data_IF_223020731026
#
_entry.id   IF_223020731026
#
_cell.length_a   1.000
_cell.length_b   1.000
_cell.length_c   1.000
_cell.angle_alpha   90.00
_cell.angle_beta   90.00
_cell.angle_gamma   90.00
#
_symmetry.space_group_name_H-M   'P 1'
#
loop_
_entity.id
_entity.type
_entity.pdbx_description
1 polymer ?
#
# COMPACT_ATOMS: atom_id res chain seq x y z
N UNK A 1 -22.58 -7.70 -8.22
CA UNK A 1 -21.51 -6.96 -7.24
C UNK A 1 -20.71 -7.81 -6.94
N UNK A 2 -20.78 -8.76 -6.25
CA UNK A 2 -19.88 -10.09 -5.02
C UNK A 2 -18.65 -10.15 -6.81
N UNK A 3 -19.18 -10.75 -7.81
CA UNK A 3 -18.53 -11.20 -8.73
C UNK A 3 -17.38 -10.58 -9.10
N UNK A 4 -17.73 -9.01 -9.49
CA UNK A 4 -16.89 -8.14 -9.45
C UNK A 4 -15.72 -7.88 -8.40
N UNK A 5 -16.31 -7.81 -7.35
CA UNK A 5 -15.16 -7.89 -5.90
C UNK A 5 -14.35 -8.93 -5.94
N UNK A 6 -14.98 -10.07 -6.29
CA UNK A 6 -14.43 -11.81 -6.50
C UNK A 6 -12.84 -11.29 -7.89
N UNK A 7 -13.26 -10.97 -8.73
CA UNK A 7 -12.64 -10.76 -9.97
C UNK A 7 -11.46 -9.57 -9.61
N UNK A 8 -11.99 -8.77 -8.67
CA UNK A 8 -10.86 -7.08 -8.37
C UNK A 8 -9.56 -7.73 -7.09
N UNK A 9 -10.67 -8.70 -6.08
CA UNK A 9 -9.51 -9.53 -5.30
C UNK A 9 -9.01 -10.51 -5.85
N UNK A 10 -9.07 -11.23 -6.46
CA UNK A 10 -8.16 -12.20 -7.39
C UNK A 10 -6.93 -11.64 -8.52
N UNK A 11 -7.53 -10.45 -9.16
CA UNK A 11 -6.48 -9.67 -10.09
C UNK A 11 -5.61 -9.58 -9.37
N UNK A 12 -6.14 -8.59 -7.62
CA UNK A 12 -4.93 -8.33 -6.88
C UNK A 12 -3.67 -9.47 -6.09
N UNK A 13 -4.79 -10.13 -5.93
CA UNK A 13 -3.67 -11.63 -5.49
C UNK A 13 -3.18 -12.03 -6.84
N UNK A 14 -3.47 -12.73 -7.69
CA UNK A 14 -2.76 -13.35 -8.79
C UNK A 14 -1.39 -12.55 -9.10
N UNK A 15 -1.61 -11.16 -9.60
CA UNK A 15 -0.51 -10.00 -9.74
C UNK A 15 0.18 -10.11 -8.42
N UNK A 16 0.27 -9.67 -7.70
CA UNK A 16 1.00 -9.57 -6.59
C UNK A 16 1.86 -10.30 -6.18
N UNK A 17 0.92 -11.68 -5.98
CA UNK A 17 1.13 -13.25 -5.86
C UNK A 17 2.40 -13.60 -6.66
N UNK A 18 2.30 -13.35 -7.89
CA UNK A 18 2.76 -13.55 -9.03
C UNK A 18 4.42 -12.82 -8.71
N UNK A 19 4.29 -11.73 -8.17
CA UNK A 19 5.53 -10.88 -8.39
C UNK A 19 5.98 -11.19 -7.08
N UNK A 20 5.11 -11.89 -6.00
CA UNK A 20 6.19 -12.34 -4.84
C UNK A 20 7.01 -13.58 -5.09
N UNK A 21 5.99 -14.51 -5.96
CA UNK A 21 6.62 -16.25 -6.04
C UNK A 21 7.61 -16.21 -7.10
N UNK A 22 7.82 -15.16 -8.23
CA UNK A 22 8.94 -14.73 -8.83
C UNK A 22 9.98 -14.06 -8.00
N UNK A 23 10.08 -13.13 -7.53
CA UNK A 23 11.23 -12.02 -6.87
C UNK A 23 12.07 -12.79 -6.29
N UNK A 24 13.19 -12.61 -6.28
CA UNK A 24 14.33 -13.02 -5.08
C UNK A 24 13.44 -13.19 -3.23
N UNK A 25 14.47 -13.99 -2.58
CA UNK A 25 13.93 -14.41 -1.36
C UNK A 25 13.81 -13.23 -0.44
N UNK A 26 15.08 -12.11 -0.57
CA UNK A 26 15.12 -10.72 -0.05
C UNK A 26 13.70 -10.02 -0.34
N UNK A 27 13.74 -9.62 -1.53
CA UNK A 27 13.06 -9.05 -1.65
C UNK A 27 10.97 -9.38 -1.69
N UNK A 28 11.08 -10.80 -1.67
CA UNK A 28 9.42 -11.04 -1.38
C UNK A 28 9.45 -10.90 -0.45
N UNK A 29 9.97 -10.95 1.00
CA UNK A 29 9.75 -10.61 2.40
C UNK A 29 9.12 -8.95 2.27
N UNK A 30 10.37 -8.00 1.96
CA UNK A 30 9.80 -6.48 1.66
C UNK A 30 9.09 -6.34 0.97
N UNK A 31 8.40 -6.73 0.26
CA UNK A 31 7.10 -6.78 -0.61
C UNK A 31 5.87 -7.13 -0.03
N UNK A 32 5.98 -8.37 0.51
CA UNK A 32 4.94 -8.64 1.46
C UNK A 32 4.69 -7.57 3.23
N UNK A 33 5.57 -7.29 4.00
CA UNK A 33 5.46 -6.61 4.57
C UNK A 33 5.24 -5.36 3.92
N UNK A 34 5.70 -4.44 2.96
CA UNK A 34 5.33 -3.27 2.48
C UNK A 34 3.44 -3.18 2.47
N UNK A 35 2.96 -4.23 1.37
CA UNK A 35 1.81 -3.90 0.92
C UNK A 35 0.89 -4.46 2.15
N UNK A 36 1.54 -5.03 2.89
CA UNK A 36 0.35 -5.14 4.62
C UNK A 36 0.27 -4.39 4.75
N UNK A 37 1.09 -4.10 5.43
CA UNK A 37 1.46 -2.65 6.45
C UNK A 37 0.92 -1.55 6.00
N UNK A 38 0.88 -1.28 4.56
CA UNK A 38 0.46 -0.04 3.76
C UNK A 38 -0.91 0.15 3.89
N UNK A 39 -1.45 -1.50 3.09
CA UNK A 39 -2.96 -1.45 2.66
C UNK A 39 -3.70 -2.01 3.85
N UNK A 40 -3.27 -2.40 4.98
CA UNK A 40 -3.96 -3.10 6.24
C UNK A 40 -4.52 -1.70 7.23
N UNK A 41 -5.59 -1.35 7.23
CA UNK A 41 -7.02 -1.93 7.10
C UNK A 41 -7.77 -1.15 5.73
N UNK A 42 -7.67 -0.38 5.44
CA UNK A 42 -7.87 0.67 4.24
C UNK A 42 -7.96 0.79 2.87
N UNK A 43 -6.75 -0.19 2.74
CA UNK A 43 -6.30 -0.55 1.58
C UNK A 43 -6.77 -1.77 0.86
N UNK A 44 -7.34 -2.36 2.32
CA UNK A 44 -7.69 -4.02 1.58
C UNK A 44 -9.14 -3.72 1.33
N UNK A 45 -9.83 -2.75 2.14
CA UNK A 45 -11.41 -2.46 1.89
C UNK A 45 -11.51 -2.11 0.61
N UNK A 46 -10.39 -1.22 -0.58
CA UNK A 46 -10.45 -0.61 -1.47
C UNK A 46 -10.25 -1.59 -2.41
N UNK A 47 -9.19 -2.74 -2.20
CA UNK A 47 -8.53 -3.68 -3.29
C UNK A 47 -10.10 -4.25 -3.60
N UNK A 48 -10.55 -4.75 -2.05
CA UNK A 48 -11.86 -6.11 -2.32
C UNK A 48 -13.13 -4.64 -2.83
N UNK A 49 -13.13 -3.74 -3.20
CA UNK A 49 -14.07 -3.08 -3.73
C UNK A 49 -14.65 -2.76 -5.13
N UNK A 50 -15.56 -2.65 -5.69
CA UNK A 50 -15.93 -2.20 -7.22
C UNK A 50 -15.22 -0.93 -7.24
N UNK A 51 -14.36 0.13 -6.56
CA UNK A 51 -14.06 1.60 -6.84
C UNK A 51 -12.68 1.68 -7.81
N UNK A 52 -12.52 2.50 -8.84
CA UNK A 52 -11.20 2.82 -9.58
C UNK A 52 -10.17 2.33 -8.87
N UNK A 53 -10.48 3.03 -7.44
CA UNK A 53 -8.89 3.00 -6.37
C UNK A 53 -8.35 1.30 -6.25
N UNK A 54 -9.56 0.33 -6.34
CA UNK A 54 -8.65 -1.28 -6.16
C UNK A 54 -7.75 -1.18 -7.49
N UNK A 55 -7.78 -1.37 -8.92
CA UNK A 55 -6.93 -1.21 -9.68
C UNK A 55 -5.83 -0.08 -9.78
N UNK A 56 -5.86 0.82 -9.08
CA UNK A 56 -4.99 2.02 -8.74
C UNK A 56 -4.00 1.66 -7.91
N UNK A 57 -4.50 1.02 -6.83
CA UNK A 57 -4.27 0.51 -5.72
C UNK A 57 -2.48 -0.82 -6.26
N UNK A 58 -3.32 -1.65 -6.81
CA UNK A 58 -3.22 -3.06 -7.57
C UNK A 58 -2.16 -2.91 -8.24
N UNK A 59 -2.53 -1.91 -9.49
CA UNK A 59 -1.64 -1.35 -10.56
C UNK A 59 -0.37 -0.74 -10.23
N UNK A 60 -0.38 0.75 -9.18
CA UNK A 60 1.09 0.93 -9.24
C UNK A 60 1.99 0.32 -8.77
N UNK A 61 1.04 -0.40 -7.28
CA UNK A 61 2.00 -1.25 -6.27
C UNK A 61 2.75 -2.19 -7.59
N UNK A 62 2.02 -3.26 -8.30
CA UNK A 62 2.44 -3.97 -9.15
C UNK A 62 3.46 -3.78 -9.93
N UNK A 63 3.92 -2.34 -10.70
CA UNK A 63 4.55 -1.39 -11.30
C UNK A 63 5.99 -1.23 -10.86
N UNK A 64 5.58 -0.92 -9.46
CA UNK A 64 6.86 -0.56 -8.37
C UNK A 64 7.35 -1.69 -8.40
N UNK A 65 6.69 -3.15 -7.75
CA UNK A 65 7.26 -3.88 -7.26
C UNK A 65 7.91 -4.78 -8.19
N UNK A 66 7.20 -5.25 -9.20
CA UNK A 66 7.60 -6.29 -10.78
C UNK A 66 8.94 -5.35 -10.82
N UNK A 67 8.72 -3.99 -11.27
CA UNK A 67 9.84 -3.25 -11.78
C UNK A 67 11.39 -3.74 -10.64
N UNK A 68 11.23 -3.28 -10.45
CA UNK A 68 12.27 -3.64 -8.78
C UNK A 68 12.78 -4.79 -8.94
N UNK A 69 12.02 -6.16 -8.24
CA UNK A 69 12.20 -6.99 -8.87
C UNK A 69 12.97 -7.91 -10.27
N UNK A 70 12.41 -7.30 -11.05
CA UNK A 70 12.76 -7.51 -12.33
C UNK A 70 14.58 -7.02 -12.47
N UNK A 71 14.70 -5.64 -11.96
CA UNK A 71 16.47 -5.21 -11.81
C UNK A 71 16.95 -6.28 -11.14
N UNK A 72 16.46 -7.48 -10.43
CA UNK A 72 17.55 -7.78 -9.65
C UNK A 72 17.44 -9.68 -9.98
N UNK A 73 16.35 -9.81 -10.77
CA UNK A 73 16.22 -11.31 -11.52
C UNK A 73 17.06 -11.46 -12.98
N UNK A 74 17.24 -12.58 -13.46
CA UNK A 74 17.99 -13.21 -14.79
C UNK A 74 16.87 -14.01 -15.06
N UNK A 75 16.55 -14.49 -16.79
CA UNK A 75 16.00 -15.34 -17.07
C UNK A 75 14.61 -15.26 -17.34
N UNK A 76 14.21 -15.95 -16.69
CA UNK A 76 12.26 -16.43 -17.43
C UNK A 76 11.47 -15.77 -16.15
N UNK A 77 12.25 -15.70 -15.12
CA UNK A 77 11.87 -14.93 -13.95
C UNK A 77 11.28 -13.28 -13.89
N UNK A 78 12.17 -12.97 -14.64
CA UNK A 78 12.68 -11.31 -14.91
C UNK A 78 12.02 -11.18 -15.99
N UNK A 79 11.43 -11.83 -17.04
CA UNK A 79 10.38 -11.48 -18.17
C UNK A 79 9.02 -11.64 -17.37
N UNK A 80 8.62 -12.42 -16.43
CA UNK A 80 7.52 -12.29 -15.77
C UNK A 80 7.08 -11.29 -14.75
N UNK A 81 8.30 -10.71 -14.24
CA UNK A 81 8.44 -9.45 -13.13
C UNK A 81 7.91 -8.18 -14.31
N UNK A 82 8.94 -8.31 -15.31
CA UNK A 82 8.77 -7.13 -16.27
C UNK A 82 7.05 -6.92 -16.99
N UNK A 83 6.43 -8.41 -17.33
CA UNK A 83 5.31 -8.74 -17.47
C UNK A 83 4.30 -8.18 -16.96
N UNK A 84 4.07 -8.44 -15.34
CA UNK A 84 3.24 -8.47 -14.75
C UNK A 84 3.14 -6.79 -14.30
N UNK A 85 4.66 -5.58 -14.38
CA UNK A 85 5.04 -4.83 -14.00
C UNK A 85 4.10 -3.79 -15.17
N UNK A 86 4.39 -4.22 -16.67
CA UNK A 86 3.23 -3.58 -17.72
C UNK A 86 1.84 -4.00 -17.44
N UNK A 87 1.18 -5.05 -16.55
CA UNK A 87 -0.25 -5.44 -16.47
C UNK A 87 -0.14 -4.33 -15.64
N UNK A 88 0.12 -3.82 -13.99
CA UNK A 88 0.12 -3.09 -13.35
C UNK A 88 0.37 -1.55 -13.72
N UNK A 89 1.19 -1.05 -14.95
CA UNK A 89 0.85 -0.42 -15.33
C UNK A 89 -0.22 0.12 -16.39
N UNK A 90 -1.29 -0.53 -17.02
CA UNK A 90 -1.88 -0.54 -17.33
C UNK A 90 -3.12 -0.21 -16.67
N UNK A 91 -3.23 -1.30 -15.76
CA UNK A 91 -4.23 -1.04 -14.44
C UNK A 91 -4.56 0.10 -13.96
N UNK A 92 -3.18 0.66 -13.46
CA UNK A 92 -2.94 2.11 -13.09
C UNK A 92 -3.44 3.22 -13.98
N UNK A 93 -3.29 3.37 -15.45
CA UNK A 93 -3.81 4.23 -16.35
C UNK A 93 -5.02 4.03 -16.24
N UNK A 94 -5.58 2.94 -16.71
CA UNK A 94 -7.30 2.60 -16.96
C UNK A 94 -8.10 2.42 -15.73
N UNK A 95 -7.64 2.82 -14.56
CA UNK A 95 -8.47 3.22 -13.01
C UNK A 95 -8.80 4.45 -12.74
N UNK A 96 -7.71 5.37 -12.97
CA UNK A 96 -7.93 6.69 -12.19
C UNK A 96 -6.85 8.20 -13.16
N UNK A 97 -7.05 8.88 -13.39
CA UNK A 97 -6.15 10.13 -13.68
C UNK A 97 -5.05 10.33 -12.88
N UNK A 98 -5.30 10.26 -11.52
CA UNK A 98 -3.83 10.46 -10.68
C UNK A 98 -2.96 9.24 -10.79
N UNK A 99 -3.82 7.85 -10.30
CA UNK A 99 -2.68 6.75 -10.02
C UNK A 99 -2.04 6.82 -11.74
N UNK A 100 -2.41 6.97 -12.65
CA UNK A 100 -1.79 6.86 -13.71
C UNK A 100 -0.53 8.09 -13.78
N UNK A 101 -0.35 8.80 -13.23
CA UNK A 101 0.52 10.01 -12.65
C UNK A 101 2.08 9.25 -11.61
N UNK A 102 1.29 8.48 -10.99
CA UNK A 102 2.25 7.78 -9.85
C UNK A 102 3.07 6.73 -10.33
N UNK A 103 2.66 6.21 -11.81
CA UNK A 103 3.66 5.43 -12.65
C UNK A 103 5.24 6.70 -12.91
N UNK A 104 5.24 7.61 -12.97
CA UNK A 104 6.04 8.77 -13.22
C UNK A 104 7.10 8.80 -12.00
N UNK A 105 5.77 9.01 -10.51
CA UNK A 105 6.37 9.23 -9.11
C UNK A 105 7.31 7.94 -9.28
N UNK A 106 6.96 6.65 -9.40
CA UNK A 106 7.80 5.40 -8.83
C UNK A 106 8.75 5.16 -10.06
N UNK A 107 8.84 5.85 -11.29
CA UNK A 107 9.74 5.94 -11.99
C UNK A 107 10.99 6.48 -11.45
N UNK A 108 10.96 8.32 -11.29
CA UNK A 108 11.67 8.65 -10.38
C UNK A 108 12.31 8.24 -9.26
N UNK A 109 11.80 7.43 -8.44
CA UNK A 109 11.91 6.87 -6.93
C UNK A 109 12.90 5.02 -7.34
N UNK A 110 12.70 4.93 -8.38
CA UNK A 110 13.04 3.62 -9.07
C UNK A 110 14.69 4.21 -9.72
N UNK A 111 14.38 5.25 -10.70
CA UNK A 111 16.18 5.91 -10.67
C UNK A 111 16.95 5.96 -9.73
N UNK A 112 16.60 6.21 -8.92
CA UNK A 112 17.34 6.50 -7.45
C UNK A 112 18.04 5.22 -6.81
N UNK A 113 16.68 4.36 -6.87
CA UNK A 113 16.88 3.00 -6.29
C UNK A 113 18.08 2.07 -6.27
N UNK A 114 17.84 1.78 -8.07
CA UNK A 114 18.64 1.21 -8.99
C UNK A 114 19.98 1.53 -9.98
N UNK A 115 20.64 1.50 -9.19
CA UNK A 115 22.14 1.71 -10.36
C UNK A 115 21.74 1.72 -11.85
N UNK A 116 22.50 2.56 -12.51
CA UNK A 116 22.37 2.87 -14.14
C UNK A 116 22.89 2.00 -14.59
N UNK A 117 22.67 0.80 -15.50
CA UNK A 117 23.53 -0.09 -16.27
C UNK A 117 22.86 -0.41 -17.66
N UNK A 118 23.67 -1.35 -18.44
CA UNK A 118 23.00 -1.71 -19.79
C UNK A 118 21.86 -2.60 -19.60
N UNK A 119 22.32 -3.41 -18.52
CA UNK A 119 21.52 -4.33 -18.51
C UNK A 119 20.11 -3.91 -18.28
N UNK A 120 19.54 -2.55 -17.40
CA UNK A 120 18.02 -2.50 -16.94
C UNK A 120 17.32 -1.48 -18.12
N UNK A 121 18.18 -1.85 -19.09
CA UNK A 121 17.75 -0.75 -20.08
C UNK A 121 15.75 -1.38 -20.66
N UNK A 122 15.30 -2.89 -20.57
CA UNK A 122 14.16 -3.04 -20.75
C UNK A 122 13.31 -2.42 -19.43
N UNK A 123 13.17 -2.52 -18.08
CA UNK A 123 12.63 -2.07 -17.47
C UNK A 123 12.53 -0.55 -17.13
N UNK A 124 13.80 0.09 -17.61
CA UNK A 124 13.84 1.53 -17.96
C UNK A 124 12.62 2.15 -18.94
N UNK A 125 13.15 1.68 -20.18
CA UNK A 125 12.41 1.70 -21.45
C UNK A 125 11.07 1.58 -21.02
N UNK A 126 10.27 0.70 -20.54
CA UNK A 126 9.13 0.17 -19.83
C UNK A 126 8.49 0.96 -18.88
N UNK A 127 9.60 1.69 -17.62
CA UNK A 127 9.01 2.86 -16.88
C UNK A 127 8.79 4.28 -17.23
N UNK A 128 9.51 4.38 -18.02
CA UNK A 128 9.43 6.01 -18.93
C UNK A 128 8.17 6.06 -20.41
N UNK A 129 8.49 4.96 -20.80
CA UNK A 129 7.00 4.72 -21.85
C UNK A 129 5.58 5.18 -20.71
N UNK A 130 5.80 4.11 -20.00
CA UNK A 130 4.47 4.07 -18.45
C UNK A 130 4.50 5.29 -18.00
N UNK A 131 5.26 6.26 -18.08
CA UNK A 131 5.80 7.92 -16.95
C UNK A 131 4.90 8.65 -18.15
N UNK A 132 5.33 8.69 -19.43
CA UNK A 132 4.72 9.49 -20.47
C UNK A 132 3.08 9.58 -20.78
N UNK A 133 2.72 7.88 -20.88
CA UNK A 133 1.79 7.59 -20.77
C UNK A 133 0.60 7.76 -20.20
N UNK A 134 1.05 8.06 -18.57
CA UNK A 134 0.72 8.48 -17.39
C UNK A 134 0.50 9.53 -16.91
N UNK A 135 1.38 10.50 -17.74
CA UNK A 135 1.40 11.97 -17.68
C UNK A 135 0.01 12.12 -18.52
N UNK A 136 0.40 11.60 -20.07
CA UNK A 136 -0.79 12.61 -20.84
C UNK A 136 -2.06 11.69 -20.50
N UNK A 137 -2.49 10.45 -19.68
CA UNK A 137 -3.42 10.45 -19.46
C UNK A 137 -4.12 11.12 -18.20
N UNK A 138 -3.02 11.71 -17.07
CA UNK A 138 -3.77 12.20 -16.16
C UNK A 138 -3.94 13.86 -16.95
N UNK A 139 -3.18 14.54 -17.77
CA UNK A 139 -3.42 15.69 -18.39
C UNK A 139 -4.75 16.01 -19.18
N UNK A 140 -5.24 14.53 -19.98
CA UNK A 140 -6.79 14.33 -20.52
C UNK A 140 -8.23 14.01 -19.65
N UNK A 141 -7.93 13.72 -18.32
CA UNK A 141 -8.59 12.73 -17.66
C UNK A 141 -9.23 14.39 -17.09
N UNK A 142 -8.67 15.50 -16.81
CA UNK A 142 -9.31 16.92 -16.48
C UNK A 142 -9.46 16.37 -14.60
N UNK A 143 -8.75 15.41 -14.15
CA UNK A 143 -8.54 15.07 -12.69
C UNK A 143 -8.46 16.76 -12.29
N UNK A 144 -7.51 16.93 -12.09
CA UNK A 144 -7.25 18.32 -11.85
C UNK A 144 -8.62 19.40 -11.61
N UNK A 145 -8.91 19.45 -12.67
CA UNK A 145 -9.95 20.54 -12.43
C UNK A 145 -11.47 20.01 -11.76
N UNK A 146 -11.63 19.08 -11.68
CA UNK A 146 -12.27 18.34 -11.28
C UNK A 146 -12.22 18.65 -9.40
N UNK A 147 -11.10 18.30 -8.94
CA UNK A 147 -10.23 18.76 -7.63
C UNK A 147 -10.33 20.35 -7.62
N UNK A 148 -10.38 20.80 -8.97
CA UNK A 148 -10.43 22.21 -8.22
C UNK A 148 -12.04 22.76 -7.96
N UNK A 149 -12.46 22.00 -8.62
CA UNK A 149 -13.86 23.05 -8.88
C UNK A 149 -14.67 23.69 -7.58
N UNK A 150 -14.31 22.57 -6.42
CA UNK A 150 -14.65 22.50 -5.05
C UNK A 150 -14.55 23.34 -3.90
N UNK A 151 -14.17 24.60 -3.73
CA UNK A 151 -14.03 25.57 -3.00
C UNK A 151 -13.21 26.81 -3.31
N UNK A 152 -14.17 27.69 -3.68
CA UNK A 152 -13.52 29.32 -3.62
C UNK A 152 -13.60 29.73 -2.25
N UNK A 153 -13.79 28.96 -1.31
CA UNK A 153 -14.25 29.56 -0.09
C UNK A 153 -12.87 30.23 0.21
N UNK A 154 -11.47 30.13 -0.20
CA UNK A 154 -10.70 31.19 0.24
C UNK A 154 -10.08 32.18 -1.08
N UNK A 155 -10.67 32.20 -1.66
CA UNK A 155 -10.18 32.77 -3.14
C UNK A 155 -9.62 34.15 -2.71
N UNK A 156 -9.46 34.68 -1.63
CA UNK A 156 -9.55 36.17 -1.82
C UNK A 156 -7.99 35.78 -0.31
N UNK A 157 -7.79 34.93 -0.23
CA UNK A 157 -6.73 34.94 1.13
C UNK A 157 -5.44 34.30 0.37
N UNK A 158 -4.27 35.15 0.99
CA UNK A 158 -2.46 35.00 0.26
C UNK A 158 -2.44 33.30 0.35
N UNK A 159 -1.69 32.94 -0.68
CA UNK A 159 -1.16 31.87 -1.62
C UNK A 159 -0.36 31.48 0.11
N UNK A 160 0.53 32.45 1.24
CA UNK A 160 0.98 31.68 1.71
C UNK A 160 -0.02 31.12 3.27
N UNK A 161 -0.87 31.80 3.50
CA UNK A 161 -2.38 31.11 4.37
C UNK A 161 -2.51 29.94 3.50
N UNK A 162 -2.88 29.89 2.76
CA UNK A 162 -3.41 28.45 2.10
C UNK A 162 -2.17 27.31 2.20
N UNK A 163 -0.64 27.70 2.21
CA UNK A 163 0.08 26.75 2.37
C UNK A 163 0.68 26.60 2.94
N UNK A 164 0.06 27.25 4.46
CA UNK A 164 0.45 27.23 5.86
C UNK A 164 -0.72 25.90 6.20
N UNK A 165 -2.20 26.16 5.62
CA UNK A 165 -3.25 25.49 6.52
C UNK A 165 -3.32 24.23 5.91
N UNK A 166 -2.66 23.88 4.58
CA UNK A 166 -3.03 22.37 3.99
C UNK A 166 -0.86 21.62 4.39
N UNK A 167 -0.33 22.45 5.25
CA UNK A 167 0.82 21.75 5.60
C UNK A 167 0.51 21.27 6.74
N UNK A 168 0.26 22.39 7.67
CA UNK A 168 -0.27 22.20 9.33
C UNK A 168 -1.33 20.92 9.36
N UNK A 169 -2.03 21.00 8.40
CA UNK A 169 -2.95 19.72 7.90
C UNK A 169 -2.21 18.53 8.21
N UNK A 170 -1.11 18.19 7.10
CA UNK A 170 -0.40 17.23 6.93
C UNK A 170 -0.59 16.05 7.79
N UNK A 171 -0.28 16.71 8.98
CA UNK A 171 -0.04 14.80 9.81
C UNK A 171 -1.41 14.32 10.22
N UNK A 172 -2.92 15.28 10.19
CA UNK A 172 -3.97 14.01 10.75
C UNK A 172 -4.13 13.84 9.26
N UNK A 173 -3.78 14.59 7.73
CA UNK A 173 -3.91 13.87 6.17
C UNK A 173 -3.18 11.85 6.39
N UNK A 174 -1.90 11.94 7.10
CA UNK A 174 -0.63 10.74 6.80
C UNK A 174 -1.56 10.11 7.73
N UNK A 175 -2.19 10.34 8.87
CA UNK A 175 -3.16 9.29 9.97
C UNK A 175 -4.28 8.74 8.75
N UNK A 176 -4.69 9.71 8.35
CA UNK A 176 -6.04 8.99 7.55
C UNK A 176 -5.38 7.88 6.41
N UNK A 177 -4.56 7.27 6.14
CA UNK A 177 -3.77 6.41 5.62
C UNK A 177 -4.43 4.87 6.51
N UNK A 178 -4.42 5.20 7.38
CA UNK A 178 -5.02 3.64 8.66
C UNK A 178 -6.23 4.39 9.22
N UNK A 179 -6.91 5.25 8.26
CA UNK A 179 -8.52 5.44 8.98
C UNK A 179 -8.96 6.59 9.72
N UNK A 180 -7.63 7.55 10.28
CA UNK A 180 -8.43 8.33 10.99
C UNK A 180 -8.76 9.52 10.63
N UNK A 181 -10.36 9.98 11.12
CA UNK A 181 -11.09 11.12 10.59
C UNK A 181 -11.64 10.58 9.76
N UNK A 182 -10.68 9.89 8.33
CA UNK A 182 -11.52 9.74 6.90
C UNK A 182 -11.46 7.97 6.93
N UNK A 183 -12.26 7.22 7.63
CA UNK A 183 -12.65 5.43 7.37
C UNK A 183 -12.93 5.22 5.41
N UNK A 184 -13.23 3.98 5.06
CA UNK A 184 -13.05 3.26 3.82
C UNK A 184 -14.41 3.39 3.57
N UNK A 185 -15.02 2.93 2.70
CA UNK A 185 -16.03 3.77 2.00
C UNK A 185 -16.33 5.21 1.45
N UNK A 186 -17.75 5.04 1.86
CA UNK A 186 -17.62 6.87 1.52
C UNK A 186 -17.96 7.56 3.29
N UNK A 187 -16.37 6.79 4.05
CA UNK A 187 -15.85 7.63 5.46
C UNK A 187 -17.07 7.10 6.29
N UNK A 188 -18.09 6.03 6.27
CA UNK A 188 -19.55 5.61 6.56
C UNK A 188 -18.77 4.63 7.94
N UNK A 189 -17.93 3.80 7.64
CA UNK A 189 -16.73 3.02 8.08
C UNK A 189 -16.35 3.84 9.70
N UNK A 190 -16.39 3.87 10.52
CA UNK A 190 -15.37 4.60 11.51
C UNK A 190 -14.46 3.89 12.13
N UNK A 191 -13.00 4.06 11.27
CA UNK A 191 -12.00 3.24 12.19
C UNK A 191 -11.38 4.47 12.90
N UNK A 192 -12.08 5.48 13.39
CA UNK A 192 -11.24 6.09 14.47
C UNK A 192 -11.84 5.10 15.51
N UNK A 193 -10.45 5.46 16.44
CA UNK A 193 -10.72 5.00 17.73
C UNK A 193 -9.64 3.35 17.55
N UNK A 194 -10.13 2.12 18.35
CA UNK A 194 -8.73 1.10 18.34
C UNK A 194 -8.26 0.80 17.28
N UNK A 195 -9.03 1.03 15.87
CA UNK A 195 -8.25 0.37 14.35
C UNK A 195 -7.30 1.46 14.11
N UNK A 196 -7.87 2.79 13.93
CA UNK A 196 -6.40 3.57 13.20
C UNK A 196 -5.40 3.94 14.33
N UNK A 197 -5.48 3.63 15.35
CA UNK A 197 -4.50 3.75 16.39
C UNK A 197 -4.08 2.15 16.71
N UNK A 198 -4.46 0.80 16.61
CA UNK A 198 -3.41 0.28 16.25
C UNK A 198 -2.48 0.08 15.37
N UNK A 199 -2.98 0.45 14.17
CA UNK A 199 -2.80 0.07 12.57
C UNK A 199 -1.49 1.36 12.62
N UNK A 200 -1.37 2.54 13.34
CA UNK A 200 -0.84 3.89 13.19
C UNK A 200 0.58 3.13 13.99
N UNK A 201 0.33 2.77 15.09
CA UNK A 201 1.64 1.79 16.25
C UNK A 201 2.26 0.71 15.17
N UNK A 202 1.52 -0.08 14.36
CA UNK A 202 2.51 -0.70 13.21
C UNK A 202 3.10 -0.05 12.68
N UNK A 203 2.39 0.53 11.72
CA UNK A 203 3.01 1.58 11.02
C UNK A 203 4.24 2.34 11.44
N UNK A 204 4.05 2.95 12.41
CA UNK A 204 5.70 3.68 12.79
C UNK A 204 6.75 3.09 13.22
N UNK A 205 5.97 0.98 14.07
CA UNK A 205 6.80 0.51 14.10
C UNK A 205 7.66 0.11 13.06
N UNK A 206 6.94 -0.45 11.78
CA UNK A 206 7.68 -0.84 11.11
C UNK A 206 8.65 0.71 10.14
N UNK A 207 8.33 1.96 9.91
CA UNK A 207 8.58 2.76 10.15
C UNK A 207 10.13 2.44 10.78
N UNK A 208 10.32 2.77 11.70
CA UNK A 208 11.18 2.94 13.16
C UNK A 208 12.59 1.87 12.51
N UNK A 209 11.75 0.36 12.31
CA UNK A 209 12.57 -0.45 11.89
C UNK A 209 13.06 -0.22 10.89
N UNK A 210 12.69 -0.25 9.47
CA UNK A 210 13.08 -0.04 8.50
C UNK A 210 14.46 1.18 8.33
N UNK A 211 14.33 2.12 9.16
CA UNK A 211 15.24 3.17 9.05
C UNK A 211 16.44 2.98 10.04
N UNK A 212 16.86 1.87 10.03
CA UNK A 212 17.98 0.85 11.16
C UNK A 212 18.93 0.99 10.15
N UNK A 213 18.82 0.99 9.15
CA UNK A 213 19.78 0.62 8.00
C UNK A 213 19.65 1.43 6.88
N UNK A 214 19.34 2.48 6.42
CA UNK A 214 19.13 3.83 5.51
C UNK A 214 20.53 3.47 4.67
N UNK A 215 20.13 3.64 2.93
CA UNK A 215 21.29 3.99 2.16
C UNK A 215 20.88 5.15 1.93
N UNK A 216 21.97 5.41 1.34
CA UNK A 216 21.39 7.28 0.55
C UNK A 216 20.25 6.91 -0.84
N UNK A 217 20.71 5.69 -1.38
CA UNK A 217 19.76 5.38 -2.50
C UNK A 217 17.95 5.19 -1.84
N UNK A 218 17.69 4.23 -1.18
CA UNK A 218 16.76 4.16 -0.48
C UNK A 218 16.09 5.43 0.24
N UNK A 219 17.29 6.61 1.05
CA UNK A 219 16.94 7.77 1.28
C UNK A 219 15.98 8.51 0.07
N UNK A 220 16.64 8.51 -0.56
CA UNK A 220 16.22 9.49 -2.01
C UNK A 220 15.17 9.03 -2.61
N UNK A 221 15.15 7.60 -2.86
CA UNK A 221 13.94 6.70 -3.27
C UNK A 221 12.26 6.93 -2.68
N UNK A 222 12.74 6.86 -1.44
CA UNK A 222 11.66 6.53 -0.15
C UNK A 222 10.92 8.58 0.07
N UNK A 223 12.20 9.38 -0.48
CA UNK A 223 11.28 11.04 0.10
C UNK A 223 10.51 11.07 -1.30
N UNK A 224 11.48 10.78 -2.45
CA UNK A 224 10.57 10.96 -3.61
C UNK A 224 9.17 10.75 -3.86
N UNK A 225 8.80 9.34 -3.29
CA UNK A 225 8.02 8.99 -2.73
C UNK A 225 6.60 9.97 -1.58
N UNK A 226 7.71 9.99 -0.80
CA UNK A 226 7.17 11.04 0.53
C UNK A 226 6.51 12.16 0.06
N UNK A 227 7.40 12.87 -0.94
CA UNK A 227 7.35 13.96 -1.72
C UNK A 227 6.24 13.92 -2.28
N UNK A 228 5.98 13.32 -2.76
CA UNK A 228 5.02 13.00 -3.90
C UNK A 228 3.24 13.22 -2.91
N UNK A 229 3.61 12.00 -1.83
CA UNK A 229 2.33 11.75 -1.33
C UNK A 229 1.69 13.07 -0.31
N UNK A 230 2.81 13.69 0.08
CA UNK A 230 2.47 15.25 0.52
C UNK A 230 2.58 16.43 -0.19
N UNK A 231 3.42 16.49 -1.22
CA UNK A 231 3.19 17.85 -2.11
C UNK A 231 2.30 17.73 -3.13
N UNK A 232 1.90 16.37 -3.70
CA UNK A 232 0.61 16.76 -4.59
C UNK A 232 -0.87 17.48 -4.44
N UNK A 233 -1.01 16.84 -3.23
CA UNK A 233 -2.31 17.23 -2.45
C UNK A 233 -2.15 18.57 -1.96
N UNK A 234 -0.99 18.95 -1.24
CA UNK A 234 -0.85 20.79 -0.75
C UNK A 234 -0.86 21.31 -2.40
N UNK A 235 -0.09 21.40 -3.43
CA UNK A 235 -0.35 21.64 -4.72
C UNK A 235 -1.29 21.97 -5.28
N UNK A 236 -2.16 20.82 -5.31
CA UNK A 236 -3.65 20.93 -5.67
C UNK A 236 -4.10 21.69 -4.86
N UNK A 237 -4.17 21.50 -3.16
CA UNK A 237 -4.78 22.56 -2.58
C UNK A 237 -4.37 24.03 -2.85
N UNK A 238 -3.39 24.43 -3.16
CA UNK A 238 -3.43 25.72 -3.70
C UNK A 238 -4.08 26.15 -4.54
N UNK A 239 -3.74 25.66 -5.99
CA UNK A 239 -4.44 26.05 -7.00
C UNK A 239 -6.00 25.98 -7.04
N UNK A 240 -6.01 25.12 -5.98
CA UNK A 240 -7.93 24.89 -5.69
C UNK A 240 -8.26 26.04 -4.54
N UNK A 241 -8.02 26.71 -4.33
CA UNK A 241 -8.33 27.79 -2.95
C UNK A 241 -8.84 26.68 -1.64
N UNK A 242 -8.28 25.02 -1.57
CA UNK A 242 -8.99 24.63 -0.16
C UNK A 242 -8.12 24.99 1.17
N UNK A 243 -8.78 25.22 2.08
CA UNK A 243 -8.55 24.97 3.93
C UNK A 243 -7.93 24.35 4.08
N UNK A 244 -7.74 22.57 3.89
CA UNK A 244 -7.52 21.49 4.51
C UNK A 244 -7.12 20.47 3.00
N UNK A 245 -5.88 19.85 3.30
CA UNK A 245 -4.90 18.65 2.83
C UNK A 245 -6.54 17.84 2.60
N UNK A 246 -6.71 17.64 3.91
CA UNK A 246 -8.09 16.25 4.33
C UNK A 246 -9.52 16.15 2.71
N UNK A 247 -9.38 17.58 2.40
CA UNK A 247 -10.04 17.75 1.15
C UNK A 247 -9.71 16.30 -0.30
N UNK A 248 -8.39 16.50 -0.30
CA UNK A 248 -8.31 15.42 -0.87
C UNK A 248 -8.38 14.19 -1.05
N UNK A 249 -8.44 14.11 0.39
CA UNK A 249 -8.99 12.76 1.02
C UNK A 249 -7.67 11.70 0.80
N UNK A 250 -7.00 11.20 2.35
CA UNK A 250 -5.39 10.12 1.87
C UNK A 250 -5.64 9.52 1.15
N UNK A 251 -7.04 8.70 0.89
CA UNK A 251 -7.02 7.50 -0.06
C UNK A 251 -6.62 7.18 -1.12
N UNK A 252 -6.68 8.21 -1.74
CA UNK A 252 -5.92 8.67 -3.20
C UNK A 252 -4.74 8.90 -3.48
N UNK A 253 -4.04 9.21 -2.28
CA UNK A 253 -2.55 8.54 -2.21
C UNK A 253 -2.15 7.11 -1.73
N UNK A 254 -2.97 6.94 -0.95
CA UNK A 254 -2.59 4.83 -0.45
C UNK A 254 -1.75 4.28 -1.47
N UNK A 255 -2.11 4.16 -3.02
CA UNK A 255 -1.64 3.17 -3.90
C UNK A 255 0.31 3.44 -3.45
N UNK A 256 0.22 4.88 -3.12
CA UNK A 256 2.21 5.15 -3.09
C UNK A 256 2.66 5.44 -1.92
N UNK A 257 1.77 4.81 -0.87
CA UNK A 257 1.94 4.72 0.66
C UNK A 257 2.66 2.87 0.91
N UNK A 258 2.43 1.82 0.25
CA UNK A 258 2.88 1.13 -0.41
C UNK A 258 3.96 0.83 -0.76
N UNK A 259 3.91 2.02 -2.10
CA UNK A 259 5.65 2.38 -2.53
C UNK A 259 6.36 2.47 -2.11
N UNK A 260 6.45 3.74 -1.04
CA UNK A 260 6.90 4.17 -0.37
C UNK A 260 7.82 3.01 0.77
N UNK A 261 6.49 2.69 1.78
CA UNK A 261 7.50 1.29 2.40
C UNK A 261 8.41 0.49 1.73
N UNK A 262 7.42 0.19 0.51
CA UNK A 262 8.31 -0.66 -0.01
C UNK A 262 9.94 -0.30 -0.51
N UNK A 263 9.92 0.93 -0.75
CA UNK A 263 11.35 1.88 -1.02
C UNK A 263 12.58 1.90 0.20
N UNK A 264 11.89 1.89 1.57
CA UNK A 264 12.05 2.10 2.51
C UNK A 264 12.74 0.47 2.92
N UNK A 265 11.78 -0.32 2.85
CA UNK A 265 11.79 -2.06 3.09
C UNK A 265 12.89 -2.92 2.45
N UNK A 266 12.68 -2.60 1.14
CA UNK A 266 13.60 -3.42 -0.24
C UNK A 266 15.15 -3.16 0.37
N UNK A 267 15.81 -4.56 0.46
CA UNK A 267 17.02 -4.67 0.76
C UNK A 267 17.90 -4.04 -0.59
N UNK A 268 19.36 -3.80 0.22
CA UNK A 268 20.27 -3.61 -0.62
C UNK A 268 20.37 -4.52 -2.06
N UNK A 269 21.00 -4.05 -3.21
CA UNK A 269 21.18 -4.55 -4.49
C UNK A 269 22.25 -6.06 -3.89
N UNK A 270 22.25 -7.11 -3.79
CA UNK A 270 23.38 -8.54 -4.10
C UNK A 270 24.30 -8.00 -4.32
N UNK A 271 25.76 -8.38 -4.17
CA UNK A 271 27.42 -7.79 -4.35
C UNK A 271 27.51 -8.28 -5.96
N UNK A 272 28.27 -7.67 -6.12
CA UNK A 272 28.33 -7.80 -7.51
C UNK A 272 28.87 -9.49 -7.88
N UNK A 273 27.93 -10.57 -8.69
CA UNK A 273 28.74 -11.86 -9.19
C UNK A 273 30.12 -11.59 -9.72
N UNK A 274 30.87 -12.45 -10.41
CA UNK A 274 32.39 -12.55 -10.76
C UNK A 274 32.03 -11.33 -12.06
N UNK A 275 30.76 -11.85 -12.79
CA UNK A 275 30.39 -11.22 -13.97
C UNK A 275 30.57 -9.40 -14.22
N UNK A 276 30.25 -8.88 -12.76
CA UNK A 276 30.58 -7.74 -12.26
C UNK A 276 28.52 -7.36 -12.28
N UNK A 277 27.73 -8.61 -12.16
CA UNK A 277 26.38 -8.09 -12.27
C UNK A 277 25.39 -8.37 -10.88
N UNK A 278 25.21 -7.24 -10.45
CA UNK A 278 24.52 -7.68 -8.67
C UNK A 278 23.11 -8.20 -9.15
N UNK A 279 23.20 -9.57 -9.28
CA UNK A 279 22.11 -10.12 -8.96
C UNK A 279 21.20 -10.62 -7.76
N UNK A 280 20.34 -10.52 -7.37
CA UNK A 280 19.34 -10.93 -6.46
C UNK A 280 19.60 -9.44 -5.08
N UNK A 281 19.35 -9.94 -4.27
CA UNK A 281 19.94 -9.11 -2.73
C UNK A 281 19.58 -9.31 -1.81
N UNK A 282 20.56 -8.61 -0.92
CA UNK A 282 20.73 -8.70 0.40
C UNK A 282 19.99 -9.51 1.43
N UNK A 283 20.26 -10.11 2.35
CA UNK A 283 18.78 -10.89 3.13
C UNK A 283 17.93 -9.79 3.83
N UNK A 284 16.96 -10.16 3.87
CA UNK A 284 15.69 -9.04 4.78
C UNK A 284 15.89 -9.41 5.95
N UNK A 285 16.53 -8.43 6.75
CA UNK A 285 17.25 -8.51 8.15
C UNK A 285 16.05 -7.97 8.96
N UNK A 286 15.50 -9.61 9.69
CA UNK A 286 14.45 -9.50 10.96
C UNK A 286 15.24 -8.80 11.92
N UNK A 287 14.74 -8.21 13.05
CA UNK A 287 15.71 -8.33 14.46
C UNK A 287 15.47 -9.89 15.17
N UNK A 288 17.18 -10.21 15.28
CA UNK A 288 16.45 -11.71 15.75
C UNK A 288 17.13 -11.94 17.01
N UNK A 289 17.15 -10.43 17.88
CA UNK A 289 17.52 -10.98 19.19
C UNK A 289 16.06 -11.39 20.05
N UNK A 290 16.19 -11.92 21.05
CA UNK A 290 14.84 -12.12 21.89
C UNK A 290 14.09 -10.96 21.99
N UNK A 291 14.71 -9.72 22.85
CA UNK A 291 13.65 -8.39 22.52
C UNK A 291 13.11 -7.99 21.06
N UNK A 292 13.51 -8.16 20.27
CA UNK A 292 13.57 -8.19 18.31
C UNK A 292 12.09 -8.84 18.18
N UNK A 293 12.42 -10.46 18.52
CA UNK A 293 11.55 -11.58 18.42
C UNK A 293 10.25 -11.38 18.87
N UNK A 294 10.28 -11.05 20.23
CA UNK A 294 9.06 -10.52 20.76
C UNK A 294 8.19 -9.01 20.44
N UNK A 295 8.78 -8.13 20.33
CA UNK A 295 8.68 -6.99 19.36
C UNK A 295 8.08 -7.21 18.12
N UNK A 296 8.52 -7.84 17.14
CA UNK A 296 8.30 -8.51 15.98
C UNK A 296 6.60 -9.04 16.23
N UNK A 297 6.48 -10.25 17.57
CA UNK A 297 5.54 -10.98 17.51
C UNK A 297 4.43 -9.86 18.04
N UNK A 298 4.60 -8.69 19.36
CA UNK A 298 3.72 -7.88 19.59
C UNK A 298 3.21 -7.06 18.14
N UNK A 299 4.21 -6.75 17.69
CA UNK A 299 3.56 -6.18 16.34
C UNK A 299 2.77 -6.49 15.46
N UNK A 300 3.03 -8.25 14.96
CA UNK A 300 2.20 -9.05 14.34
C UNK A 300 0.59 -9.30 14.95
N UNK A 301 0.64 -9.18 16.46
CA UNK A 301 -0.63 -9.71 17.54
C UNK A 301 -1.65 -8.23 17.56
N UNK A 302 -0.55 -7.38 17.22
CA UNK A 302 -1.37 -5.51 17.02
C UNK A 302 -1.97 -5.86 16.15
N UNK A 303 -1.18 -6.31 14.86
CA UNK A 303 -1.65 -6.38 14.03
C UNK A 303 -2.95 -7.23 13.23
N UNK A 304 -3.31 -8.02 13.51
CA UNK A 304 -3.94 -9.07 13.63
C UNK A 304 -5.29 -9.12 14.33
N UNK A 305 -5.36 -8.48 15.58
CA UNK A 305 -6.06 -7.73 16.05
C UNK A 305 -6.44 -6.59 15.29
N UNK A 306 -6.16 -5.60 15.21
CA UNK A 306 -6.46 -4.28 14.20
C UNK A 306 -6.95 -4.53 13.08
N UNK A 307 -6.53 -5.75 12.22
CA UNK A 307 -7.49 -6.51 11.20
C UNK A 307 -9.40 -6.98 11.83
N UNK A 308 -8.78 -7.94 12.61
CA UNK A 308 -10.11 -8.54 13.34
C UNK A 308 -11.65 -7.59 13.64
N UNK A 309 -10.90 -6.34 13.98
CA UNK A 309 -11.37 -4.86 14.69
C UNK A 309 -12.45 -4.36 13.08
N UNK A 310 -11.30 -4.08 12.48
CA UNK A 310 -11.39 -3.10 11.19
C UNK A 310 -12.44 -3.96 10.18
N UNK A 311 -12.50 -5.65 10.06
CA UNK A 311 -13.34 -6.35 9.36
C UNK A 311 -14.55 -6.61 10.16
N UNK A 312 -14.45 -6.45 11.48
CA UNK A 312 -16.40 -6.24 12.25
C UNK A 312 -16.28 -5.35 12.03
N UNK A 313 -15.94 -4.47 12.08
CA UNK A 313 -16.64 -2.88 11.41
C UNK A 313 -17.16 -2.52 10.77
N UNK A 314 -16.26 -3.03 9.39
CA UNK A 314 -17.38 -3.02 8.33
C UNK A 314 -18.36 -3.87 8.07
N UNK A 315 -18.46 -5.03 8.13
CA UNK A 315 -19.40 -5.86 8.13
C UNK A 315 -20.64 -5.54 9.23
N UNK A 316 -20.68 -4.79 10.83
CA UNK A 316 -21.35 -4.36 11.12
C UNK A 316 -22.08 -3.26 10.23
N UNK A 317 -21.47 -2.28 9.91
CA UNK A 317 -22.00 -0.88 9.16
C UNK A 317 -22.63 -1.27 8.03
N UNK A 318 -22.20 -2.40 7.18
CA UNK A 318 -23.24 -3.09 5.88
C UNK A 318 -24.32 -4.02 6.47
N UNK A 319 -24.40 -5.24 8.00
CA UNK A 319 -25.19 -5.55 7.85
C UNK A 319 -25.96 -5.04 8.63
N UNK A 320 -25.65 -3.89 9.56
CA UNK A 320 -27.27 -3.26 10.47
C UNK A 320 -27.18 -1.58 10.12
N UNK A 321 -26.52 -1.22 9.12
CA UNK A 321 -26.45 0.27 9.11
C UNK A 321 -25.43 0.97 10.25
N UNK A 322 -25.78 2.07 10.00
CA UNK A 322 -24.83 3.51 10.79
C UNK A 322 -25.27 3.36 12.30
N UNK A 323 -24.61 2.04 12.81
CA UNK A 323 -23.74 2.79 14.22
C UNK A 323 -23.14 3.91 14.49
N UNK A 324 -23.20 4.71 14.86
CA UNK A 324 -22.34 5.59 15.48
C UNK A 324 -21.94 5.21 16.90
N UNK A 325 -21.02 4.68 16.99
CA UNK A 325 -19.64 4.16 18.09
C UNK A 325 -19.90 5.55 19.07
N UNK A 326 -20.27 5.30 19.84
CA UNK A 326 -19.99 6.27 21.37
C UNK A 326 -18.89 7.08 21.75
N UNK A 327 -18.09 6.14 21.23
CA UNK A 327 -16.77 6.16 21.84
C UNK A 327 -15.17 5.55 21.25
N UNK A 328 -14.14 6.36 21.54
CA UNK A 328 -13.29 6.48 20.90
C UNK A 328 -12.39 4.61 20.97
N UNK A 329 -12.97 3.84 22.16
CA UNK A 329 -12.21 2.48 22.72
C UNK A 329 -14.13 1.84 23.15
N UNK A 330 -14.50 1.47 22.05
CA UNK A 330 -15.53 0.75 22.03
C UNK A 330 -15.28 -0.53 22.02
N UNK A 331 -15.32 -1.50 23.03
CA UNK A 331 -14.64 -3.36 22.66
C UNK A 331 -16.05 -3.88 22.69
N UNK A 332 -17.23 -3.08 22.77
CA UNK A 332 -18.43 -4.04 22.45
C UNK A 332 -18.75 -4.66 21.16
N UNK A 333 -18.68 -6.25 21.36
CA UNK A 333 -18.80 -6.47 20.10
C UNK A 333 -20.18 -7.27 20.22
N UNK A 334 -21.39 -6.81 19.63
CA UNK A 334 -22.49 -7.67 19.00
C UNK A 334 -22.42 -8.62 18.18
N UNK A 335 -23.20 -10.04 18.63
CA UNK A 335 -23.35 -10.80 17.69
C UNK A 335 -23.79 -10.27 16.14
N UNK A 336 -22.77 -10.34 15.09
CA UNK A 336 -23.33 -9.90 13.87
C UNK A 336 -24.43 -10.68 13.15
N UNK A 337 -24.93 -11.96 13.53
CA UNK A 337 -25.99 -12.82 13.27
C UNK A 337 -27.02 -12.77 13.82
N UNK A 338 -27.43 -12.11 14.69
CA UNK A 338 -28.09 -11.45 15.59
C UNK A 338 -29.09 -10.16 15.17
N UNK A 339 -30.16 -10.50 14.78
CA UNK A 339 -31.15 -9.20 14.34
C UNK A 339 -30.25 -8.32 13.07
N UNK A 340 -29.37 -8.69 12.05
CA UNK A 340 -28.95 -7.68 11.05
C UNK A 340 -29.81 -8.03 10.53
N UNK A 341 -29.98 -6.58 9.58
CA UNK A 341 -31.28 -6.12 8.68
C UNK A 341 -30.76 -6.32 7.04
N UNK A 342 -28.74 -6.33 6.53
CA UNK A 342 -28.91 -6.08 5.31
C UNK A 342 -27.59 -7.85 5.29
N UNK A 343 -28.50 -8.68 5.11
CA UNK A 343 -27.41 -9.70 5.14
C UNK A 343 -28.08 -10.46 3.29
N UNK A 344 -27.53 -11.24 2.40
CA UNK A 344 -27.83 -12.13 1.72
C UNK A 344 -28.95 -13.48 2.62
N UNK A 345 -30.30 -13.49 2.05
CA UNK A 345 -30.88 -14.80 2.49
C UNK A 345 -30.08 -16.19 2.21
N UNK A 346 -29.97 -16.08 0.69
CA UNK A 346 -29.50 -17.14 0.15
C UNK A 346 -27.43 -17.26 0.75
N UNK A 347 -26.88 -16.35 1.55
CA UNK A 347 -25.89 -16.43 1.75
C UNK A 347 -25.56 -17.93 2.15
N UNK A 348 -24.48 -18.49 1.98
CA UNK A 348 -24.23 -19.98 2.74
C UNK A 348 -23.65 -19.85 4.32
N UNK A 349 -23.31 -18.72 4.55
CA UNK A 349 -22.53 -18.18 6.21
C UNK A 349 -23.17 -16.87 6.44
N UNK A 350 -23.54 -16.53 7.75
CA UNK A 350 -24.27 -15.55 8.51
C UNK A 350 -22.61 -14.54 8.09
N UNK A 351 -23.00 -13.31 9.17
CA UNK A 351 -21.85 -12.02 8.98
C UNK A 351 -21.43 -12.45 10.19
N UNK A 352 -21.09 -13.33 11.52
CA UNK A 352 -20.66 -13.56 11.92
C UNK A 352 -19.28 -14.43 11.81
N UNK A 353 -19.96 -15.35 10.83
CA UNK A 353 -19.05 -16.66 10.29
C UNK A 353 -18.01 -16.25 9.54
N UNK A 354 -18.08 -15.39 8.50
CA UNK A 354 -17.67 -14.29 7.77
C UNK A 354 -16.32 -13.41 8.60
N UNK A 355 -16.60 -13.09 9.84
CA UNK A 355 -16.03 -11.99 10.56
C UNK A 355 -15.20 -12.80 11.33
N UNK A 356 -15.13 -14.37 11.83
CA UNK A 356 -14.73 -15.45 12.34
C UNK A 356 -13.64 -15.54 11.62
N UNK A 357 -13.58 -16.45 10.08
CA UNK A 357 -13.42 -16.87 9.04
C UNK A 357 -12.16 -16.52 8.91
N UNK A 358 -12.86 -14.68 8.12
CA UNK A 358 -11.69 -13.58 7.79
C UNK A 358 -10.64 -13.40 9.11
N UNK A 359 -11.30 -13.29 10.08
CA UNK A 359 -10.27 -13.07 11.05
C UNK A 359 -9.07 -14.11 11.60
N UNK A 360 -9.48 -15.42 11.52
CA UNK A 360 -8.38 -16.40 12.19
C UNK A 360 -7.78 -16.61 10.81
N UNK A 361 -7.63 -16.10 9.23
CA UNK A 361 -7.31 -16.39 8.15
C UNK A 361 -6.59 -15.31 7.94
N UNK A 362 -6.88 -14.26 8.50
CA UNK A 362 -5.82 -12.69 8.80
C UNK A 362 -4.86 -13.15 9.86
N UNK A 363 -4.96 -13.69 10.75
CA UNK A 363 -4.05 -14.32 11.62
C UNK A 363 -3.26 -15.43 11.73
N UNK A 364 -3.56 -15.60 10.88
CA UNK A 364 -2.97 -17.28 9.98
C UNK A 364 -1.81 -16.66 9.03
N UNK A 365 -2.60 -15.91 8.31
CA UNK A 365 -1.76 -15.21 7.24
C UNK A 365 -0.42 -14.36 7.94
N UNK A 366 -0.71 -13.61 8.78
CA UNK A 366 0.26 -12.58 9.73
C UNK A 366 1.50 -13.42 10.13
N UNK A 367 0.74 -14.37 11.17
CA UNK A 367 1.53 -15.54 11.92
C UNK A 367 2.38 -16.32 11.05
N UNK A 368 2.01 -16.92 9.65
CA UNK A 368 2.95 -17.60 9.05
C UNK A 368 3.70 -16.69 7.81
N UNK A 369 3.63 -15.48 7.92
CA UNK A 369 4.01 -14.50 7.42
C UNK A 369 5.92 -14.13 8.04
N UNK A 370 5.14 -13.78 9.58
CA UNK A 370 6.72 -13.23 10.61
C UNK A 370 7.08 -15.02 10.73
N UNK A 371 6.39 -15.65 10.72
CA UNK A 371 7.28 -17.26 10.86
C UNK A 371 8.52 -17.60 9.77
N UNK A 372 7.82 -17.40 8.44
CA UNK A 372 8.26 -17.33 7.00
C UNK A 372 9.77 -16.45 6.84
N UNK A 373 9.55 -15.19 7.44
CA UNK A 373 10.54 -14.04 7.43
C UNK A 373 11.82 -14.51 8.50
N UNK A 374 11.25 -14.96 9.69
CA UNK A 374 12.02 -15.43 10.62
C UNK A 374 13.82 -16.69 10.50
N UNK A 375 12.71 -17.66 9.57
CA UNK A 375 13.59 -18.51 8.83
C UNK A 375 14.50 -17.93 8.33
N UNK A 376 15.77 -18.08 8.74
CA UNK A 376 17.10 -17.98 7.39
C UNK A 376 16.55 -18.89 6.22
N UNK A 377 17.17 -18.54 4.83
CA UNK A 377 17.34 -19.08 3.73
C UNK A 377 17.95 -20.36 3.98
N UNK A 378 17.43 -21.35 4.11
CA UNK A 378 18.14 -22.79 3.64
C UNK A 378 19.56 -22.81 2.29
N UNK A 379 20.74 -22.44 3.78
CA UNK A 379 21.88 -22.34 1.73
C UNK A 379 21.84 -23.67 0.93
N UNK A 380 21.63 -22.86 -0.10
CA UNK A 380 21.76 -24.10 -1.37
C UNK A 380 22.86 -24.79 -0.96
N UNK A 381 22.83 -26.17 -0.92
CA UNK A 381 23.84 -27.24 -1.29
C UNK A 381 24.65 -26.61 -2.36
N UNK A 382 26.02 -26.56 -1.60
CA UNK A 382 27.32 -25.84 -2.98
C UNK A 382 27.11 -27.19 -3.80
N UNK A 383 27.32 -26.48 -5.02
CA UNK A 383 27.67 -27.38 -5.92
C UNK A 383 29.04 -28.71 -6.08
N UNK A 384 28.83 -29.48 -5.85
CA UNK A 384 30.38 -30.38 -5.44
C UNK A 384 30.72 -30.36 -6.64
N UNK A 385 32.05 -30.01 -6.25
CA UNK A 385 33.16 -29.15 -7.46
C UNK A 385 33.11 -30.68 -8.23
#
# INVERSE_FOLDING_TARGET
>A
VLALRTVNTLLAIGLIGAIIALADSGLQRAISVAVTVAWLPMGFYFVAGMNPSSWAMTGTFAFAAGLLAATRSVGPRRVGLIACALAGAVLACTSRGDSAFFLFVVTVALAFAVPLSRRIIPEATLACVASVVGIWVMARTNVAASHLGSGNELAEYSLKHIAWLNVSSLPNYLRGFVGHLLGPGWNDVSYQGTVSYGASVVVVAVLCWSLRSPSWRKALSAITVAGAITGVPVVIGLRGHFNNVLTYQPRYMLPLFAVFLLMLLAPSPARANDEGRHVGSEEFRLPTSIAGRVGTGLVAATWALTNARALYLVIERYAFGRTQHGYPIDLSTRNLSAGNEWWWPTAPIGPMAVWILGTVAGALAIGLAVFLWQRSPEKAPEPRR
#
